data_IF_399892316698
#
_entry.id   IF_399892316698
#
_cell.length_a   1.000
_cell.length_b   1.000
_cell.length_c   1.000
_cell.angle_alpha   90.00
_cell.angle_beta   90.00
_cell.angle_gamma   90.00
#
_symmetry.space_group_name_H-M   'P 1'
#
loop_
_entity.id
_entity.type
_entity.pdbx_description
1 polymer ?
#
# COMPACT_ATOMS: atom_id res chain seq x y z
N UNK A 1 1.90 -14.97 18.11
CA UNK A 1 1.68 -16.62 17.21
C UNK A 1 0.79 -16.46 16.45
N UNK A 2 0.60 -16.58 15.20
CA UNK A 2 -0.78 -17.11 14.17
C UNK A 2 -1.45 -18.20 14.71
N UNK A 3 -1.37 -19.01 15.74
CA UNK A 3 -2.70 -19.94 16.25
C UNK A 3 -3.40 -18.94 16.95
N UNK A 4 -3.04 -18.01 17.35
CA UNK A 4 -3.89 -17.24 18.64
C UNK A 4 -4.98 -16.50 17.38
N UNK A 5 -4.76 -16.12 16.50
CA UNK A 5 -5.49 -15.21 15.82
C UNK A 5 -6.90 -16.33 15.04
N UNK A 6 -6.38 -17.17 15.09
CA UNK A 6 -7.86 -18.07 14.87
C UNK A 6 -8.79 -18.45 16.03
N UNK A 7 -8.51 -17.86 17.03
CA UNK A 7 -9.26 -17.61 18.47
C UNK A 7 -10.03 -16.47 18.21
N UNK A 8 -9.40 -15.52 17.33
CA UNK A 8 -9.81 -13.92 17.67
C UNK A 8 -11.15 -14.21 17.16
N UNK A 9 -11.93 -13.15 18.39
CA UNK A 9 -13.24 -13.00 18.08
C UNK A 9 -13.54 -11.39 16.97
N UNK A 10 -12.20 -10.87 17.48
CA UNK A 10 -12.32 -9.52 16.27
C UNK A 10 -12.47 -10.06 14.32
N UNK A 11 -13.89 -9.60 13.92
CA UNK A 11 -13.95 -9.74 12.93
C UNK A 11 -13.25 -9.66 11.55
N UNK A 12 -12.35 -9.08 12.21
CA UNK A 12 -10.82 -8.17 10.98
C UNK A 12 -10.03 -9.05 11.20
N UNK A 13 -9.73 -10.05 11.81
CA UNK A 13 -8.66 -11.27 12.03
C UNK A 13 -8.91 -12.21 11.58
N UNK A 14 -10.37 -12.85 10.59
CA UNK A 14 -11.19 -13.90 10.52
C UNK A 14 -11.62 -13.46 9.31
N UNK A 15 -11.66 -15.28 8.47
CA UNK A 15 -12.14 -15.17 7.28
C UNK A 15 -11.49 -14.97 6.09
N UNK A 16 -11.72 -13.92 5.00
CA UNK A 16 -10.81 -13.31 4.39
C UNK A 16 -9.84 -12.10 4.62
N UNK A 17 -10.32 -11.56 5.97
CA UNK A 17 -9.34 -11.14 6.58
C UNK A 17 -8.32 -11.45 7.63
N UNK A 18 -7.98 -12.68 7.50
CA UNK A 18 -7.40 -13.48 8.20
C UNK A 18 -5.54 -13.11 8.04
N UNK A 19 -4.70 -12.55 8.36
CA UNK A 19 -3.40 -11.99 8.11
C UNK A 19 -2.74 -13.59 7.68
N UNK A 20 -1.91 -12.83 6.61
CA UNK A 20 -0.71 -13.90 6.06
C UNK A 20 0.75 -13.34 5.55
N UNK A 21 1.31 -14.02 5.26
CA UNK A 21 2.67 -13.71 5.68
C UNK A 21 3.16 -13.64 4.44
N UNK A 22 4.63 -13.28 4.22
CA UNK A 22 5.39 -12.92 3.49
C UNK A 22 5.51 -13.97 2.33
N UNK A 23 5.09 -14.31 0.88
CA UNK A 23 5.36 -15.30 -0.01
C UNK A 23 6.18 -14.86 -1.25
N UNK A 24 6.81 -15.57 -1.85
CA UNK A 24 6.77 -15.82 -2.86
C UNK A 24 6.83 -17.60 -3.76
N UNK A 25 6.01 -17.14 -5.55
CA UNK A 25 6.02 -18.36 -5.84
C UNK A 25 6.30 -17.70 -7.78
N UNK A 26 6.66 -18.90 -8.50
CA UNK A 26 7.77 -18.27 -9.42
C UNK A 26 6.89 -19.40 -10.66
N UNK A 27 6.54 -18.94 -11.46
CA UNK A 27 5.87 -19.88 -12.90
C UNK A 27 4.89 -20.00 -12.67
N UNK A 28 3.94 -19.59 -12.17
CA UNK A 28 2.39 -19.82 -11.58
C UNK A 28 1.83 -20.68 -13.00
N UNK A 29 1.04 -21.69 -12.49
CA UNK A 29 -0.11 -22.57 -12.95
C UNK A 29 -1.51 -21.32 -13.94
N UNK A 30 -1.52 -21.72 -14.94
CA UNK A 30 -2.53 -20.51 -15.59
C UNK A 30 -3.96 -21.56 -16.46
N UNK A 31 -4.86 -21.39 -15.79
CA UNK A 31 -6.36 -21.82 -16.09
C UNK A 31 -6.52 -20.65 -17.15
N UNK A 32 -6.92 -21.17 -18.53
CA UNK A 32 -7.41 -20.63 -19.46
C UNK A 32 -6.06 -19.37 -20.21
N UNK A 33 -6.11 -18.62 -21.21
CA UNK A 33 -5.24 -17.95 -21.42
C UNK A 33 -5.35 -16.46 -20.89
N UNK A 34 -4.01 -15.99 -20.94
CA UNK A 34 -3.88 -14.34 -20.53
C UNK A 34 -3.32 -14.35 -22.08
N UNK A 35 -3.74 -12.88 -22.75
CA UNK A 35 -3.33 -11.98 -23.53
C UNK A 35 -2.22 -11.97 -23.68
N UNK A 36 -1.54 -11.93 -24.83
CA UNK A 36 0.03 -11.51 -25.07
C UNK A 36 -0.16 -10.50 -24.58
N UNK A 37 -0.88 -9.82 -24.95
CA UNK A 37 -0.66 -8.28 -24.93
C UNK A 37 -0.63 -7.84 -23.80
N UNK A 38 -0.99 -8.28 -22.53
CA UNK A 38 -1.17 -7.82 -21.65
C UNK A 38 0.52 -7.95 -20.88
N UNK A 39 1.07 -7.05 -20.57
CA UNK A 39 2.61 -7.04 -20.25
C UNK A 39 2.19 -6.00 -19.08
N UNK A 40 2.86 -6.20 -17.87
CA UNK A 40 2.87 -5.75 -16.51
C UNK A 40 2.94 -6.25 -15.50
N UNK A 41 2.94 -5.62 -14.34
CA UNK A 41 2.95 -5.31 -12.82
C UNK A 41 0.87 -5.33 -12.76
N UNK A 42 0.53 -5.89 -12.27
CA UNK A 42 -0.52 -6.42 -11.29
C UNK A 42 -0.48 -6.33 -9.85
N UNK A 43 -0.73 -4.85 -8.93
CA UNK A 43 -1.03 -4.58 -7.63
C UNK A 43 -1.57 -4.59 -6.75
N UNK A 44 -1.75 -4.96 -5.58
CA UNK A 44 -2.70 -4.13 -4.82
C UNK A 44 -2.33 -4.46 -3.75
N UNK A 45 -2.46 -2.42 -2.90
CA UNK A 45 -2.05 -2.81 -1.31
C UNK A 45 -3.07 -2.69 -0.34
N UNK A 46 -2.95 -3.39 0.41
CA UNK A 46 -3.97 -3.72 2.13
C UNK A 46 -3.19 -3.59 2.94
N UNK A 47 -4.51 -3.33 4.23
CA UNK A 47 -4.07 -3.91 5.67
C UNK A 47 -3.62 -5.03 5.97
N UNK A 48 -2.64 -6.09 6.42
CA UNK A 48 -2.21 -6.88 6.88
C UNK A 48 -1.57 -6.72 7.70
N UNK A 49 -2.33 -6.81 9.02
CA UNK A 49 -1.41 -6.69 10.63
C UNK A 49 -0.20 -7.64 10.92
N UNK A 50 0.46 -7.43 11.62
CA UNK A 50 1.70 -7.79 12.13
C UNK A 50 2.00 -7.68 13.11
N UNK A 51 2.96 -8.85 13.75
CA UNK A 51 2.67 -9.12 15.02
C UNK A 51 4.14 -8.12 15.77
N UNK A 52 3.13 -7.72 17.21
CA UNK A 52 1.91 -8.21 17.76
C UNK A 52 0.70 -7.26 17.83
N UNK A 53 -0.23 -8.16 17.98
CA UNK A 53 -1.55 -7.75 17.83
C UNK A 53 -2.51 -7.63 18.69
N UNK A 54 -2.97 -6.34 18.82
CA UNK A 54 -3.84 -6.16 19.47
C UNK A 54 -5.50 -6.83 19.01
N UNK A 55 -5.41 -7.98 19.46
CA UNK A 55 -6.56 -8.55 19.37
C UNK A 55 -8.10 -7.97 19.87
N UNK A 56 -8.28 -7.79 20.24
CA UNK A 56 -9.52 -6.71 20.89
C UNK A 56 -10.04 -5.31 20.12
N UNK A 57 -8.64 -5.02 19.94
CA UNK A 57 -9.00 -3.50 19.45
C UNK A 57 -8.73 -3.38 18.22
N UNK A 58 -8.06 -4.49 17.32
CA UNK A 58 -7.92 -4.15 15.80
C UNK A 58 -8.85 -3.83 14.94
N UNK A 59 -7.91 -2.51 13.95
CA UNK A 59 -9.13 -1.61 12.51
C UNK A 59 -7.98 -1.57 11.94
N UNK A 60 -8.95 -2.53 10.44
CA UNK A 60 -7.81 -2.63 9.33
C UNK A 60 -6.94 -1.20 8.92
N UNK A 61 -7.45 -0.17 9.50
CA UNK A 61 -6.95 1.07 9.12
C UNK A 61 -5.65 1.23 9.50
N UNK A 62 -5.53 0.70 10.48
CA UNK A 62 -4.30 0.86 11.50
C UNK A 62 -3.38 -0.65 11.48
N UNK A 63 -3.70 -1.21 10.68
CA UNK A 63 -2.93 -1.90 9.73
C UNK A 63 -1.74 -1.84 9.53
N UNK A 64 -0.71 -3.08 9.42
CA UNK A 64 0.64 -2.68 8.64
C UNK A 64 0.31 -2.35 7.31
N UNK A 65 1.14 -2.31 6.31
CA UNK A 65 0.23 -2.26 4.50
C UNK A 65 1.15 -3.59 4.19
N UNK A 66 0.71 -4.11 3.42
CA UNK A 66 1.06 -5.11 2.34
C UNK A 66 0.54 -5.42 0.86
N UNK A 67 1.52 -5.37 0.33
CA UNK A 67 1.47 -5.09 -1.38
C UNK A 67 1.54 -6.37 -1.90
N UNK A 68 0.43 -6.52 -2.53
CA UNK A 68 0.93 -7.94 -3.76
C UNK A 68 0.56 -7.47 -4.90
N UNK A 69 1.82 -8.75 -5.48
CA UNK A 69 1.87 -8.12 -7.37
C UNK A 69 1.89 -9.57 -8.12
N UNK A 70 1.59 -9.17 -8.90
CA UNK A 70 1.45 -10.36 -10.10
C UNK A 70 2.00 -9.72 -11.36
N UNK A 71 3.02 -10.31 -11.72
CA UNK A 71 3.86 -10.27 -12.69
C UNK A 71 3.38 -10.84 -14.25
N UNK A 72 2.80 -10.66 -14.79
CA UNK A 72 2.40 -10.70 -16.12
C UNK A 72 3.18 -10.31 -17.89
N UNK A 73 3.32 -11.33 -18.41
CA UNK A 73 4.26 -11.14 -19.29
C UNK A 73 4.05 -12.38 -20.83
N UNK A 74 3.79 -11.68 -21.95
CA UNK A 74 4.02 -12.59 -23.07
C UNK A 74 2.82 -13.69 -22.92
N UNK A 75 1.61 -13.50 -22.56
CA UNK A 75 0.80 -14.52 -21.92
C UNK A 75 0.77 -15.83 -20.91
N UNK A 76 2.34 -15.30 -19.91
CA UNK A 76 2.39 -16.06 -18.77
C UNK A 76 2.29 -14.87 -17.45
N UNK A 77 1.93 -16.10 -15.78
CA UNK A 77 2.01 -15.26 -14.92
C UNK A 77 3.53 -15.97 -14.56
N UNK A 78 4.53 -14.68 -14.63
CA UNK A 78 5.85 -15.21 -14.13
C UNK A 78 5.84 -15.66 -12.59
N UNK A 79 5.60 -14.40 -11.82
CA UNK A 79 6.14 -14.52 -10.22
C UNK A 79 4.56 -13.97 -9.74
N UNK A 80 4.08 -14.49 -8.52
CA UNK A 80 3.16 -13.75 -7.39
C UNK A 80 4.56 -13.53 -6.30
N UNK A 81 4.27 -12.76 -5.97
CA UNK A 81 4.71 -11.98 -4.54
C UNK A 81 3.77 -10.98 -3.38
N UNK A 82 3.82 -11.34 -2.04
CA UNK A 82 3.51 -10.66 -1.17
C UNK A 82 4.48 -9.76 -0.17
N UNK A 83 5.04 -9.00 -0.22
CA UNK A 83 5.71 -8.33 0.98
C UNK A 83 4.86 -7.43 1.83
N UNK A 84 5.70 -6.84 2.96
CA UNK A 84 5.07 -5.92 4.09
C UNK A 84 5.39 -4.93 3.39
N UNK A 85 5.18 -3.26 3.22
CA UNK A 85 5.42 -1.75 2.76
C UNK A 85 6.14 -1.66 4.14
N UNK A 86 7.02 -1.51 4.15
CA UNK A 86 8.35 -0.72 5.53
C UNK A 86 8.04 0.38 5.70
N UNK A 87 7.87 1.75 6.52
CA UNK A 87 7.82 2.82 6.71
C UNK A 87 8.87 3.05 8.16
N UNK A 88 9.49 4.28 7.64
CA UNK A 88 10.15 4.35 9.06
C UNK A 88 9.45 5.41 10.17
N UNK A 89 8.24 5.77 9.50
CA UNK A 89 7.67 6.57 10.08
C UNK A 89 6.64 6.18 10.70
N UNK A 90 6.38 4.58 11.16
CA UNK A 90 5.29 4.20 11.75
C UNK A 90 4.72 2.72 11.20
N UNK A 91 3.86 2.27 11.13
CA UNK A 91 2.76 1.50 10.03
C UNK A 91 2.77 2.02 8.56
N UNK A 92 3.42 0.63 7.84
CA UNK A 92 3.57 0.98 6.20
C UNK A 92 2.36 1.11 5.47
N UNK A 93 2.16 2.43 4.52
CA UNK A 93 1.27 2.19 3.51
C UNK A 93 0.30 1.66 3.50
N UNK A 94 -0.95 1.26 3.78
CA UNK A 94 -1.77 0.37 3.45
C UNK A 94 -3.29 0.29 2.69
N UNK A 95 -2.95 1.40 2.28
CA UNK A 95 -4.46 1.83 1.61
C UNK A 95 -4.75 1.69 -0.12
N UNK A 96 -3.42 2.36 -0.60
CA UNK A 96 -3.63 1.93 -1.87
C UNK A 96 -2.20 2.30 -2.78
N UNK A 97 -1.92 1.98 -4.34
CA UNK A 97 -1.17 1.26 -4.67
C UNK A 97 -0.84 2.31 -6.33
N UNK A 98 -0.32 3.10 -6.62
CA UNK A 98 -0.19 3.86 -8.10
C UNK A 98 1.28 3.74 -8.94
N UNK A 99 1.34 4.03 -9.71
CA UNK A 99 2.31 3.56 -10.66
C UNK A 99 2.38 5.58 -10.91
N UNK A 100 3.42 6.32 -10.95
CA UNK A 100 3.60 7.85 -11.47
C UNK A 100 5.11 8.07 -11.60
N UNK A 101 5.59 8.68 -12.60
CA UNK A 101 6.79 9.27 -13.11
C UNK A 101 7.95 7.82 -12.85
N UNK A 102 7.59 6.76 -13.67
CA UNK A 102 8.56 5.43 -13.72
C UNK A 102 8.08 4.78 -12.16
N UNK A 103 7.81 5.42 -11.01
CA UNK A 103 8.13 4.86 -9.74
C UNK A 103 6.42 4.21 -9.27
N UNK A 104 6.67 3.12 -8.50
CA UNK A 104 5.52 2.36 -7.73
C UNK A 104 5.65 2.93 -6.39
N UNK A 105 3.94 3.56 -5.96
CA UNK A 105 4.11 4.59 -4.31
C UNK A 105 3.11 3.69 -3.77
N UNK A 106 3.44 3.26 -2.79
CA UNK A 106 2.64 2.81 -2.03
C UNK A 106 1.64 4.02 -1.05
N UNK A 107 0.64 4.33 -0.47
CA UNK A 107 0.24 5.34 0.07
C UNK A 107 -0.74 5.04 1.25
N UNK A 108 -1.22 5.95 1.64
CA UNK A 108 -2.17 5.81 2.93
C UNK A 108 -2.41 7.24 3.39
N UNK A 109 -4.44 7.23 3.95
CA UNK A 109 -4.91 8.03 4.00
C UNK A 109 -4.74 8.85 5.05
N UNK A 110 -4.33 10.36 5.11
CA UNK A 110 -3.90 11.14 6.13
C UNK A 110 -2.81 10.42 7.17
N UNK A 111 -1.79 9.10 6.78
CA UNK A 111 -0.76 8.38 7.43
C UNK A 111 0.51 9.08 7.29
N UNK A 112 1.38 8.04 7.01
CA UNK A 112 2.81 8.45 6.67
C UNK A 112 2.46 9.12 5.38
N UNK A 113 4.13 9.69 5.14
CA UNK A 113 4.36 9.82 3.91
C UNK A 113 4.02 8.66 2.73
N UNK A 114 4.29 8.94 1.25
CA UNK A 114 4.43 7.83 0.63
C UNK A 114 6.01 6.96 0.68
N UNK A 115 5.59 5.58 0.43
CA UNK A 115 6.60 4.98 -0.11
C UNK A 115 6.93 4.43 -1.02
N UNK A 116 8.24 4.34 -1.88
CA UNK A 116 8.62 4.02 -3.33
C UNK A 116 9.21 2.78 -2.97
N UNK A 117 8.39 1.81 -3.89
CA UNK A 117 8.80 0.33 -4.66
C UNK A 117 9.48 -0.02 -5.61
N UNK A 118 10.57 -0.81 -5.75
CA UNK A 118 11.01 -1.32 -7.16
C UNK A 118 10.04 -2.33 -7.75
N UNK A 119 10.20 -2.86 -8.52
CA UNK A 119 9.78 -3.63 -9.44
C UNK A 119 10.01 -4.89 -9.28
N UNK A 120 10.51 -5.49 -8.09
CA UNK A 120 10.48 -6.79 -6.97
C UNK A 120 9.68 -6.69 -5.42
N UNK A 121 9.04 -5.25 -5.56
CA UNK A 121 8.31 -4.82 -4.48
C UNK A 121 8.99 -4.77 -3.12
N UNK A 122 10.82 -4.04 -3.26
CA UNK A 122 11.28 -3.80 -2.27
C UNK A 122 11.15 -2.41 -1.92
N UNK A 123 11.51 -2.14 -0.64
CA UNK A 123 11.56 -0.86 -0.37
C UNK A 123 12.35 -0.26 -0.67
N UNK A 124 12.40 0.97 -1.17
CA UNK A 124 13.46 2.10 -1.60
C UNK A 124 13.86 3.26 -0.64
N UNK A 125 14.92 3.31 -0.36
CA UNK A 125 15.38 5.16 0.50
C UNK A 125 15.20 6.34 -0.27
N UNK A 126 14.59 6.21 -1.48
CA UNK A 126 14.10 7.63 -2.34
C UNK A 126 12.91 8.30 -1.82
N UNK A 127 13.80 9.43 -1.35
CA UNK A 127 12.52 10.43 -1.44
C UNK A 127 11.40 10.78 -1.93
N UNK A 128 10.09 10.27 -1.79
CA UNK A 128 8.94 10.71 -2.65
C UNK A 128 9.00 11.88 -3.10
N UNK A 129 8.70 12.22 -4.11
CA UNK A 129 8.08 13.84 -3.98
C UNK A 129 9.41 15.39 -3.98
N UNK A 130 10.48 15.10 -4.41
CA UNK A 130 11.71 16.07 -4.05
C UNK A 130 11.47 16.98 -4.25
N UNK A 131 11.54 18.10 -3.07
CA UNK A 131 10.94 19.42 -3.13
C UNK A 131 9.78 19.33 -3.08
N UNK A 132 8.98 18.68 -2.31
CA UNK A 132 7.72 18.56 -1.69
C UNK A 132 8.10 17.78 0.28
N UNK A 133 7.77 19.10 0.92
CA UNK A 133 7.89 18.84 2.53
C UNK A 133 6.87 18.10 3.02
N UNK A 134 6.24 16.87 2.41
CA UNK A 134 4.77 16.66 2.61
C UNK A 134 5.15 15.38 3.56
N UNK A 135 4.97 15.70 4.96
CA UNK A 135 5.19 13.82 5.94
C UNK A 135 3.68 13.25 5.60
N UNK A 136 2.72 14.01 5.17
CA UNK A 136 1.91 13.34 5.24
C UNK A 136 1.06 13.08 3.51
N UNK A 137 0.43 12.45 3.21
CA UNK A 137 -0.32 12.19 1.83
C UNK A 137 -1.49 11.33 1.90
N UNK A 138 -2.26 12.10 0.72
CA UNK A 138 -3.79 10.69 0.50
C UNK A 138 -3.11 9.75 -0.11
N UNK A 139 -4.51 8.85 0.40
CA UNK A 139 -4.43 8.07 -0.18
C UNK A 139 -5.30 7.85 -1.61
N UNK A 140 -5.35 8.90 -2.26
CA UNK A 140 -6.77 9.73 -3.17
C UNK A 140 -6.23 10.47 -3.91
N UNK A 141 -4.96 10.15 -4.48
CA UNK A 141 -4.32 11.44 -5.07
C UNK A 141 -4.86 11.49 -6.90
N UNK A 142 -5.15 12.55 -7.66
CA UNK A 142 -5.66 12.89 -8.61
C UNK A 142 -4.52 13.10 -9.47
N UNK A 143 -5.04 12.15 -11.05
CA UNK A 143 -3.97 12.26 -11.99
C UNK A 143 -4.40 13.62 -13.14
N UNK A 144 -3.76 14.35 -13.42
CA UNK A 144 -3.86 15.44 -14.83
C UNK A 144 -2.98 14.30 -15.92
N UNK A 145 -3.52 14.10 -16.57
CA UNK A 145 -3.11 13.52 -17.71
C UNK A 145 -2.23 14.06 -18.71
N UNK A 146 -3.11 15.43 -18.71
CA UNK A 146 -2.52 16.31 -19.79
C UNK A 146 -1.48 16.66 -19.54
N UNK A 147 -0.93 17.20 -18.38
CA UNK A 147 -0.06 17.59 -17.59
C UNK A 147 1.09 17.09 -17.16
N UNK A 148 0.79 15.73 -17.17
CA UNK A 148 1.48 14.16 -16.07
C UNK A 148 1.80 14.78 -14.68
N UNK A 149 0.86 15.56 -13.96
CA UNK A 149 0.83 16.07 -12.71
C UNK A 149 0.34 14.80 -11.89
N UNK A 150 0.77 14.73 -10.59
CA UNK A 150 -0.22 14.25 -9.48
C UNK A 150 -1.18 15.10 -8.31
N UNK A 151 -1.83 15.00 -8.23
CA UNK A 151 -2.57 15.82 -7.13
C UNK A 151 -2.93 15.72 -6.01
N UNK A 152 -2.36 16.34 -4.80
CA UNK A 152 -2.90 15.37 -3.46
C UNK A 152 -3.36 17.12 -2.46
N UNK A 153 -4.23 16.31 -1.57
CA UNK A 153 -4.52 17.09 -0.38
C UNK A 153 -3.76 16.46 0.39
N UNK A 154 -3.16 17.22 1.52
CA UNK A 154 -2.81 16.36 3.02
C UNK A 154 -3.47 16.86 4.01
N UNK A 155 -3.94 16.09 5.05
CA UNK A 155 -4.32 16.34 6.45
C UNK A 155 -3.63 15.64 7.24
N UNK A 156 -3.52 15.99 8.66
CA UNK A 156 -3.06 15.05 9.52
C UNK A 156 -4.43 14.14 10.37
N UNK A 157 -4.54 13.31 9.91
CA UNK A 157 -5.83 12.07 10.86
C UNK A 157 -5.37 12.41 12.39
N UNK A 158 -4.40 11.70 12.32
CA UNK A 158 -3.62 11.69 14.06
C UNK A 158 -4.14 12.92 14.86
N UNK A 159 -4.44 14.19 14.37
CA UNK A 159 -5.08 15.24 15.23
C UNK A 159 -6.47 15.50 14.97
N UNK A 160 -7.06 14.92 14.25
CA UNK A 160 -8.32 14.82 14.21
C UNK A 160 -8.89 13.64 15.27
N UNK A 161 -8.12 12.41 15.54
CA UNK A 161 -8.45 11.48 16.75
C UNK A 161 -8.30 11.93 17.97
N UNK A 162 -7.03 13.45 17.96
CA UNK A 162 -6.79 13.43 19.27
C UNK A 162 -7.64 14.66 19.61
N UNK A 163 -8.99 15.01 18.64
CA UNK A 163 -9.68 16.19 18.94
C UNK A 163 -9.12 17.41 18.59
N UNK A 164 -7.94 17.68 18.47
CA UNK A 164 -7.51 19.12 17.67
C UNK A 164 -8.26 19.11 16.40
N UNK A 165 -8.37 20.64 16.48
CA UNK A 165 -8.83 21.29 15.27
C UNK A 165 -7.50 21.39 14.55
N UNK A 166 -7.62 21.08 12.94
CA UNK A 166 -6.49 20.67 11.91
C UNK A 166 -6.89 21.76 11.40
N UNK A 167 -5.63 22.90 11.35
CA UNK A 167 -5.34 24.16 10.49
C UNK A 167 -5.06 24.05 9.02
N UNK A 168 -6.66 23.62 8.36
CA UNK A 168 -6.14 23.89 6.98
C UNK A 168 -5.71 22.28 6.64
N UNK A 169 -6.48 22.00 4.78
CA UNK A 169 -5.81 21.00 4.16
C UNK A 169 -5.05 21.60 3.30
N UNK A 170 -3.65 21.22 2.79
CA UNK A 170 -2.91 21.50 1.89
C UNK A 170 -2.61 20.76 0.24
N UNK A 171 -3.08 21.38 -0.19
CA UNK A 171 -2.87 20.93 -1.60
C UNK A 171 -1.47 20.93 -2.24
N UNK A 172 -1.08 19.65 -2.84
CA UNK A 172 0.31 19.47 -3.24
C UNK A 172 -0.16 19.35 -4.69
N UNK A 173 0.65 20.12 -5.72
CA UNK A 173 0.54 19.40 -6.97
C UNK A 173 2.39 18.79 -7.16
N UNK A 174 2.09 17.29 -7.36
CA UNK A 174 3.56 16.68 -7.75
C UNK A 174 3.87 16.28 -9.23
N UNK A 175 5.10 16.83 -9.90
CA UNK A 175 5.50 16.58 -11.03
C UNK A 175 6.55 15.60 -11.56
#
# INVERSE_FOLDING_TARGET
NMRNLRESENVFLKGNWYPVEESASENLDVIGEIPKELNGLFLRNGPNPKEPIDHKNYHPFFGDGMIHGLKIQDGKALWYKNKYVLSPFGFGPNTHVLKHAEKIYALVEGGSSPVILDSDLNFTDEVPFPGTETKRFTAHPKFDTSKNELHSINYDFSEYIAGAKTEGATVHTCL
#
